data_IF_665023204294
#
_entry.id   IF_665023204294
#
_cell.length_a   1.000
_cell.length_b   1.000
_cell.length_c   1.000
_cell.angle_alpha   90.00
_cell.angle_beta   90.00
_cell.angle_gamma   90.00
#
_symmetry.space_group_name_H-M   'P 1'
#
loop_
_entity.id
_entity.type
_entity.pdbx_description
1 polymer ?
#
# COMPACT_ATOMS: atom_id res chain seq x y z
N UNK A 1 64.25 1.85 -9.42
CA UNK A 1 63.41 1.01 -8.97
C UNK A 1 62.34 2.56 -8.59
N UNK A 2 60.91 2.43 -9.43
CA UNK A 2 60.14 3.13 -8.82
C UNK A 2 59.23 2.51 -8.43
N UNK A 3 58.82 3.26 -7.59
CA UNK A 3 57.71 2.70 -6.42
C UNK A 3 56.33 2.69 -7.53
N UNK A 4 55.63 1.78 -6.80
CA UNK A 4 54.06 1.65 -7.83
C UNK A 4 53.26 2.54 -6.77
N UNK A 5 52.88 3.81 -7.35
CA UNK A 5 51.96 4.61 -6.55
C UNK A 5 50.62 4.03 -6.78
N UNK A 6 49.88 3.63 -5.67
CA UNK A 6 48.54 3.13 -5.90
C UNK A 6 47.61 4.36 -6.01
N UNK A 7 46.88 4.72 -7.21
CA UNK A 7 46.11 5.60 -7.41
C UNK A 7 44.74 5.73 -6.41
N UNK A 8 44.71 6.70 -5.19
CA UNK A 8 43.71 6.88 -4.29
C UNK A 8 42.22 6.87 -5.21
N UNK A 9 41.64 5.70 -5.96
CA UNK A 9 40.50 5.83 -6.36
C UNK A 9 39.49 5.76 -5.28
N UNK A 10 39.59 6.36 -3.90
CA UNK A 10 38.34 6.86 -3.70
C UNK A 10 36.99 7.66 -3.81
N UNK A 11 36.50 7.49 -4.76
CA UNK A 11 35.02 7.76 -5.42
C UNK A 11 34.43 8.73 -4.48
N UNK A 12 34.40 9.72 -4.16
CA UNK A 12 32.99 10.37 -3.15
C UNK A 12 31.82 10.09 -3.75
N UNK A 13 31.33 9.46 -2.57
CA UNK A 13 29.62 9.70 -2.33
C UNK A 13 29.38 10.00 -3.75
N UNK A 14 29.02 11.12 -3.78
CA UNK A 14 28.31 12.44 -4.43
C UNK A 14 28.75 11.70 -6.08
N UNK A 15 30.13 11.67 -6.12
CA UNK A 15 30.53 10.84 -7.72
C UNK A 15 30.03 9.39 -8.11
N UNK A 16 29.80 9.19 -7.00
CA UNK A 16 29.07 7.76 -7.10
C UNK A 16 27.48 7.54 -7.05
N UNK A 17 26.64 8.68 -6.61
CA UNK A 17 25.08 8.83 -6.66
C UNK A 17 24.91 9.48 -8.16
N UNK A 18 25.90 10.71 -8.62
CA UNK A 18 25.56 11.18 -10.08
C UNK A 18 25.93 10.57 -11.48
N UNK A 19 26.91 9.45 -11.29
CA UNK A 19 27.19 8.54 -12.25
C UNK A 19 25.91 7.85 -12.13
N UNK A 20 25.17 6.98 -11.12
CA UNK A 20 24.22 6.05 -10.87
C UNK A 20 22.83 6.61 -11.62
N UNK A 21 23.00 8.04 -11.18
CA UNK A 21 22.17 9.00 -11.75
C UNK A 21 21.90 9.03 -13.27
N UNK A 22 23.16 8.90 -14.21
CA UNK A 22 22.99 9.23 -15.21
C UNK A 22 23.09 7.88 -16.34
N UNK A 23 23.81 7.13 -15.65
CA UNK A 23 23.64 5.69 -16.41
C UNK A 23 22.41 5.31 -16.76
N UNK A 24 21.99 4.65 -18.10
CA UNK A 24 21.14 3.94 -18.25
C UNK A 24 21.20 2.43 -18.01
N UNK A 25 20.67 1.94 -16.95
CA UNK A 25 20.75 0.24 -17.03
C UNK A 25 19.79 -0.37 -18.11
N UNK A 26 20.48 -1.50 -18.70
CA UNK A 26 19.66 -2.45 -19.42
C UNK A 26 18.94 -2.94 -18.11
N UNK A 27 17.43 -3.07 -18.94
CA UNK A 27 16.37 -3.96 -18.48
C UNK A 27 16.88 -5.24 -18.92
N UNK A 28 16.16 -6.28 -17.93
CA UNK A 28 16.23 -7.59 -17.95
C UNK A 28 16.15 -8.01 -19.09
N UNK A 29 15.60 -8.01 -19.77
CA UNK A 29 14.84 -8.58 -21.23
C UNK A 29 16.17 -7.91 -22.28
N UNK A 30 16.34 -6.97 -22.36
CA UNK A 30 17.62 -6.39 -22.93
C UNK A 30 18.60 -7.12 -22.60
N UNK A 31 19.29 -6.99 -21.70
CA UNK A 31 20.23 -8.29 -21.41
C UNK A 31 20.23 -9.39 -21.80
N UNK A 32 19.06 -10.13 -21.62
CA UNK A 32 18.25 -11.35 -22.04
C UNK A 32 18.90 -11.68 -23.66
N UNK A 33 17.65 -10.57 -23.99
CA UNK A 33 17.89 -10.95 -25.96
C UNK A 33 19.41 -10.64 -26.47
N UNK A 34 20.39 -9.61 -25.57
CA UNK A 34 21.80 -9.57 -26.06
C UNK A 34 22.59 -11.00 -25.39
N UNK A 35 22.16 -11.68 -24.43
CA UNK A 35 23.36 -12.79 -24.28
C UNK A 35 22.70 -13.67 -25.24
N UNK A 36 21.31 -13.85 -25.66
CA UNK A 36 20.82 -15.14 -26.86
C UNK A 36 21.34 -14.53 -28.30
N UNK A 37 21.66 -13.39 -28.10
CA UNK A 37 21.74 -13.08 -30.15
C UNK A 37 23.11 -14.16 -30.33
N UNK A 38 23.07 -14.72 -31.42
CA UNK A 38 23.86 -15.50 -31.94
C UNK A 38 25.61 -14.88 -32.40
N UNK A 39 25.32 -13.07 -32.58
CA UNK A 39 26.74 -12.67 -32.72
C UNK A 39 27.09 -12.07 -31.66
N UNK A 40 26.96 -12.43 -30.49
CA UNK A 40 27.35 -12.08 -29.32
C UNK A 40 28.56 -12.42 -28.72
N UNK A 41 29.78 -11.76 -28.69
CA UNK A 41 30.80 -12.17 -28.45
C UNK A 41 31.55 -12.74 -27.20
N UNK A 42 32.37 -14.00 -27.02
CA UNK A 42 33.19 -14.82 -25.85
C UNK A 42 33.37 -13.34 -24.79
N UNK A 43 33.59 -12.32 -25.53
CA UNK A 43 34.04 -10.94 -24.34
C UNK A 43 32.98 -10.17 -23.98
N UNK A 44 31.98 -10.10 -24.63
CA UNK A 44 30.58 -9.55 -24.25
C UNK A 44 29.99 -10.27 -23.44
N UNK A 45 29.99 -11.33 -23.52
CA UNK A 45 29.23 -12.68 -22.31
C UNK A 45 30.18 -12.80 -21.09
N UNK A 46 31.64 -12.31 -21.08
CA UNK A 46 32.08 -12.13 -20.17
C UNK A 46 31.98 -10.71 -18.89
N UNK A 47 31.52 -10.13 -20.13
CA UNK A 47 31.20 -8.53 -19.27
C UNK A 47 30.01 -9.09 -18.83
N UNK A 48 28.89 -9.51 -19.52
CA UNK A 48 27.76 -9.71 -18.64
C UNK A 48 27.80 -10.62 -17.39
N UNK A 49 28.82 -11.40 -17.20
CA UNK A 49 29.04 -12.30 -15.81
C UNK A 49 29.34 -11.74 -15.22
N UNK A 50 30.38 -10.55 -15.30
CA UNK A 50 31.13 -9.58 -14.39
C UNK A 50 30.14 -8.88 -13.86
N UNK A 51 29.56 -8.28 -14.51
CA UNK A 51 28.12 -7.56 -14.48
C UNK A 51 27.10 -8.18 -13.33
N UNK A 52 26.97 -9.39 -13.43
CA UNK A 52 25.75 -10.21 -12.98
C UNK A 52 26.61 -10.62 -11.24
N UNK A 53 27.52 -10.59 -11.34
CA UNK A 53 28.60 -10.97 -9.94
C UNK A 53 29.04 -9.77 -9.43
N UNK A 54 28.88 -8.79 -9.85
CA UNK A 54 28.71 -7.85 -8.77
C UNK A 54 27.42 -7.06 -8.05
N UNK A 55 26.52 -7.47 -9.20
CA UNK A 55 24.88 -6.91 -9.00
C UNK A 55 24.45 -8.17 -8.19
N UNK A 56 25.15 -9.53 -8.27
CA UNK A 56 24.43 -10.48 -7.07
C UNK A 56 25.64 -10.16 -5.77
N UNK A 57 26.84 -9.40 -5.74
CA UNK A 57 27.55 -9.14 -4.61
C UNK A 57 26.93 -7.90 -3.99
N UNK A 58 26.77 -7.09 -4.51
CA UNK A 58 25.31 -5.72 -3.88
C UNK A 58 24.29 -6.12 -3.86
N UNK A 59 23.49 -7.63 -4.08
CA UNK A 59 22.59 -7.93 -3.79
C UNK A 59 22.86 -8.75 -1.96
N UNK A 60 23.85 -8.94 -1.99
CA UNK A 60 24.10 -10.10 -0.56
C UNK A 60 25.14 -8.98 0.55
N UNK A 61 24.63 -7.44 0.02
CA UNK A 61 25.27 -6.77 0.85
C UNK A 61 23.69 -6.72 2.51
N UNK A 62 23.80 -6.60 3.56
CA UNK A 62 23.20 -6.95 4.33
C UNK A 62 22.38 -5.28 4.56
N UNK A 63 22.92 -4.52 4.20
CA UNK A 63 22.49 -2.58 3.80
C UNK A 63 21.32 -2.89 2.78
N UNK A 64 21.83 -3.79 1.57
CA UNK A 64 20.81 -3.51 0.61
C UNK A 64 19.97 -4.27 0.79
N UNK A 65 19.97 -5.46 1.49
CA UNK A 65 18.79 -6.29 2.13
C UNK A 65 18.04 -5.94 3.12
N UNK A 66 18.64 -5.46 3.70
CA UNK A 66 17.83 -4.47 4.84
C UNK A 66 16.73 -3.19 4.30
N UNK A 67 17.09 -2.70 2.87
CA UNK A 67 17.02 -1.89 2.18
C UNK A 67 15.39 -2.59 1.32
N UNK A 68 15.82 -3.60 0.75
CA UNK A 68 14.69 -4.06 0.39
C UNK A 68 13.52 -4.43 1.16
N UNK A 69 13.89 -5.32 2.34
CA UNK A 69 12.78 -6.02 3.31
C UNK A 69 11.88 -4.64 3.38
N UNK A 70 12.67 -3.56 3.75
CA UNK A 70 11.78 -2.61 4.54
C UNK A 70 10.74 -1.66 3.13
N UNK A 71 11.30 -1.75 2.25
CA UNK A 71 10.59 -1.14 1.06
C UNK A 71 9.78 -2.21 0.36
N UNK A 72 9.82 -3.53 0.96
CA UNK A 72 8.35 -4.62 0.64
C UNK A 72 7.80 -4.90 2.07
N UNK A 73 7.91 -3.99 2.92
CA UNK A 73 7.34 -4.37 4.44
C UNK A 73 5.79 -4.28 4.23
N UNK A 74 5.62 -5.20 4.95
CA UNK A 74 3.52 -4.77 4.92
C UNK A 74 3.44 -3.45 5.97
N UNK A 75 2.61 -2.71 5.35
CA UNK A 75 2.26 -1.31 6.49
C UNK A 75 0.75 -1.54 6.47
N UNK A 76 1.02 -0.67 7.95
CA UNK A 76 -0.40 -1.18 8.57
C UNK A 76 -0.95 0.56 8.19
N UNK A 77 -2.24 0.26 8.14
CA UNK A 77 -3.46 1.61 7.24
C UNK A 77 -4.21 2.05 8.95
N UNK A 78 -3.55 2.92 9.22
CA UNK A 78 -4.43 3.61 10.17
C UNK A 78 -5.72 4.11 9.86
N UNK A 79 -6.31 3.71 8.60
CA UNK A 79 -7.65 4.61 8.41
C UNK A 79 -8.46 3.18 8.36
N UNK A 80 -8.04 1.97 7.46
CA UNK A 80 -8.98 1.04 7.24
C UNK A 80 -8.39 -0.10 8.08
N UNK A 81 -7.36 -0.09 8.36
CA UNK A 81 -6.83 -0.86 9.62
C UNK A 81 -6.31 -2.45 8.88
N UNK A 82 -6.36 -2.18 7.24
CA UNK A 82 -5.70 -3.47 6.41
C UNK A 82 -3.64 -3.20 6.51
N UNK A 83 -3.35 -4.36 6.43
CA UNK A 83 -2.13 -4.73 5.99
C UNK A 83 -1.79 -4.22 4.28
N UNK A 84 -0.77 -3.40 4.10
CA UNK A 84 -0.64 -2.55 2.72
C UNK A 84 0.92 -2.82 2.38
N UNK A 85 1.05 -2.63 1.19
CA UNK A 85 2.79 -2.68 0.13
C UNK A 85 2.90 -1.01 -0.23
N UNK A 86 3.24 -0.67 -0.70
CA UNK A 86 3.53 0.68 -1.57
C UNK A 86 3.11 -0.03 -3.02
N UNK A 87 3.48 -0.94 -3.40
CA UNK A 87 3.18 -1.78 -5.04
C UNK A 87 1.40 -1.90 -4.81
N UNK A 88 1.08 -2.05 -3.69
CA UNK A 88 -0.31 -2.26 -3.30
C UNK A 88 -1.66 -1.36 -3.01
N UNK A 89 -0.40 0.09 -3.02
CA UNK A 89 -1.09 1.00 -2.34
C UNK A 89 -1.78 2.28 -3.73
N UNK A 90 -2.79 2.00 -4.13
CA UNK A 90 -3.28 2.43 -5.54
C UNK A 90 -4.78 3.55 -5.09
N UNK A 91 -4.61 4.58 -5.87
CA UNK A 91 -5.65 5.31 -5.60
C UNK A 91 -7.03 3.97 -5.25
N UNK A 92 -8.01 4.17 -4.66
CA UNK A 92 -9.18 3.63 -3.86
C UNK A 92 -8.82 2.11 -3.59
N UNK A 93 -7.91 1.85 -3.21
CA UNK A 93 -7.02 0.61 -2.30
C UNK A 93 -7.62 0.44 -1.19
N UNK A 94 -7.48 1.86 -0.23
CA UNK A 94 -8.44 1.72 0.98
C UNK A 94 -9.76 2.26 0.42
N UNK A 95 -10.65 1.59 0.65
CA UNK A 95 -11.99 2.04 0.89
C UNK A 95 -12.86 1.39 2.36
N UNK A 96 -13.61 2.09 2.43
CA UNK A 96 -14.00 2.18 4.57
C UNK A 96 -15.52 2.17 3.77
N UNK A 97 -16.37 1.18 3.94
CA UNK A 97 -18.27 0.87 3.96
C UNK A 97 -18.73 2.04 4.86
N UNK A 98 -20.04 2.38 4.74
CA UNK A 98 -20.74 2.85 5.53
C UNK A 98 -21.27 2.03 6.24
N UNK A 99 -21.72 2.45 7.51
CA UNK A 99 -21.96 1.66 8.87
C UNK A 99 -23.28 2.06 8.84
N UNK A 100 -24.11 1.20 8.99
CA UNK A 100 -25.66 1.89 9.17
C UNK A 100 -26.37 1.35 10.56
N UNK A 101 -27.26 2.02 10.72
CA UNK A 101 -28.31 1.36 11.66
C UNK A 101 -29.75 0.87 11.47
N UNK A 102 -29.88 -0.21 11.74
CA UNK A 102 -30.83 -1.29 11.24
C UNK A 102 -31.98 -0.96 12.58
N UNK A 103 -31.75 -0.11 13.44
CA UNK A 103 -32.64 -0.02 14.70
C UNK A 103 -32.93 1.51 14.59
N UNK A 104 -32.74 2.16 13.73
CA UNK A 104 -33.16 3.48 13.47
C UNK A 104 -34.30 3.56 12.48
N UNK A 105 -35.47 2.43 12.32
CA UNK A 105 -36.16 2.69 11.23
C UNK A 105 -37.12 4.18 11.77
N UNK A 106 -37.66 4.85 10.79
CA UNK A 106 -38.99 5.90 10.59
C UNK A 106 -39.80 5.08 10.66
N UNK A 107 -41.06 5.34 11.17
CA UNK A 107 -42.36 4.85 10.72
C UNK A 107 -43.10 5.86 9.26
N UNK A 108 -42.47 5.34 8.45
CA UNK A 108 -43.06 5.91 7.10
C UNK A 108 -43.53 5.12 6.34
N UNK A 109 -44.82 4.75 6.46
CA UNK A 109 -46.04 3.50 5.42
C UNK A 109 -45.54 2.74 4.20
N UNK A 110 -44.55 2.88 3.89
CA UNK A 110 -44.42 1.64 2.71
C UNK A 110 -42.46 1.37 2.53
N UNK A 111 -41.58 2.11 3.24
CA UNK A 111 -40.23 1.61 2.62
C UNK A 111 -39.45 1.72 3.93
N UNK A 112 -39.12 0.75 5.05
CA UNK A 112 -37.82 1.08 5.60
C UNK A 112 -36.68 1.80 4.97
N UNK A 113 -36.07 3.04 6.00
CA UNK A 113 -34.76 3.83 5.69
C UNK A 113 -33.93 3.73 6.65
N UNK A 114 -32.62 3.25 6.57
CA UNK A 114 -31.59 3.56 7.61
C UNK A 114 -30.35 3.63 7.01
N UNK A 115 -30.25 5.37 8.24
CA UNK A 115 -29.42 6.61 7.75
C UNK A 115 -28.30 5.85 8.22
N UNK A 116 -27.09 6.36 7.42
CA UNK A 116 -25.71 5.94 7.93
C UNK A 116 -25.38 6.57 9.21
N UNK A 117 -24.70 5.48 10.16
CA UNK A 117 -23.98 6.53 11.03
C UNK A 117 -23.15 7.19 10.94
N UNK A 118 -22.05 7.00 10.10
CA UNK A 118 -20.80 8.25 9.23
C UNK A 118 -21.20 9.21 8.76
N UNK A 119 -22.77 8.87 7.71
CA UNK A 119 -22.84 10.43 6.90
C UNK A 119 -24.04 10.87 7.32
N UNK A 120 -24.35 10.22 7.97
CA UNK A 120 -26.25 10.61 8.41
C UNK A 120 -26.95 10.04 7.07
N UNK A 121 -28.14 10.81 6.79
CA UNK A 121 -29.29 10.99 5.86
C UNK A 121 -28.63 11.09 4.63
N UNK A 122 -27.29 11.69 4.74
CA UNK A 122 -27.02 11.71 3.34
C UNK A 122 -26.72 10.93 2.18
N UNK A 123 -26.22 9.38 3.27
CA UNK A 123 -26.25 8.06 2.81
C UNK A 123 -27.36 7.12 3.51
N UNK A 124 -28.34 6.60 2.58
CA UNK A 124 -29.04 5.64 3.69
C UNK A 124 -29.54 4.28 2.80
N UNK A 125 -29.87 3.47 3.07
CA UNK A 125 -30.32 2.33 2.92
C UNK A 125 -31.76 2.29 3.19
N UNK A 126 -32.59 1.57 1.83
CA UNK A 126 -33.68 1.67 1.79
C UNK A 126 -34.02 -0.06 1.42
N UNK A 127 -34.57 -0.41 2.15
CA UNK A 127 -35.44 -1.72 2.22
C UNK A 127 -36.84 -1.94 1.43
N UNK A 128 -36.90 -2.67 0.83
CA UNK A 128 -38.81 -2.74 0.26
C UNK A 128 -38.75 -3.88 0.15
N UNK A 129 -39.84 -5.27 0.90
CA UNK A 129 -40.12 -6.73 0.46
C UNK A 129 -39.41 -7.03 1.31
N UNK A 130 -38.02 -6.94 2.56
CA UNK A 130 -36.98 -7.43 2.67
C UNK A 130 -35.86 -7.41 2.31
N UNK A 131 -36.24 -6.71 0.97
CA UNK A 131 -34.25 -6.64 0.12
C UNK A 131 -34.19 -5.14 0.20
N UNK A 132 -32.57 -5.18 0.53
CA UNK A 132 -32.00 -3.36 0.06
C UNK A 132 -31.73 -3.30 -1.02
N UNK A 133 -32.87 -2.79 -1.46
CA UNK A 133 -32.76 -1.95 -2.92
C UNK A 133 -31.80 -1.17 -3.57
N UNK A 134 -31.34 -0.52 -3.13
CA UNK A 134 -30.07 0.81 -3.22
C UNK A 134 -28.73 0.24 -2.99
N UNK A 135 -28.20 -0.89 -2.31
CA UNK A 135 -26.58 -1.68 -1.51
C UNK A 135 -26.28 -0.98 -3.18
N UNK A 136 -26.23 -1.17 -4.21
CA UNK A 136 -25.23 -1.14 -5.40
C UNK A 136 -24.30 0.12 -5.68
N UNK A 137 -25.50 1.30 -5.55
CA UNK A 137 -25.23 2.46 -5.73
C UNK A 137 -24.98 3.11 -4.50
N UNK A 138 -24.31 2.41 -3.04
CA UNK A 138 -23.98 3.48 -2.03
C UNK A 138 -22.06 3.54 -2.28
N UNK A 139 -22.03 4.29 -2.55
CA UNK A 139 -20.58 4.85 -2.25
C UNK A 139 -20.13 4.27 -0.99
N UNK A 140 -18.56 3.97 -1.12
CA UNK A 140 -17.91 3.59 0.45
C UNK A 140 -17.50 5.57 1.01
N UNK A 141 -17.43 5.23 2.52
CA UNK A 141 -17.43 6.74 3.18
C UNK A 141 -16.05 7.25 3.28
N UNK A 142 -15.36 6.09 2.50
CA UNK A 142 -14.04 6.87 2.33
C UNK A 142 -13.14 5.86 1.05
N UNK A 143 -12.82 6.39 0.24
CA UNK A 143 -12.13 5.77 -1.32
C UNK A 143 -10.64 6.54 -1.32
N UNK A 144 -9.39 5.66 -1.23
CA UNK A 144 -8.00 6.78 -1.02
C UNK A 144 -7.13 5.39 -1.33
N UNK A 145 -6.18 6.62 -0.91
CA UNK A 145 -4.37 5.65 -0.57
C UNK A 145 -5.10 5.23 0.97
N UNK A 146 -4.36 4.14 1.27
CA UNK A 146 -3.85 3.42 2.25
C UNK A 146 -2.71 4.69 3.03
N UNK A 147 -2.38 4.73 4.51
CA UNK A 147 -1.61 6.13 5.25
C UNK A 147 -1.34 5.16 6.40
N UNK A 148 0.12 5.44 6.79
CA UNK A 148 0.28 5.37 8.02
C UNK A 148 0.49 6.54 8.87
N UNK A 149 0.22 7.79 8.16
CA UNK A 149 0.48 8.56 8.80
C UNK A 149 -0.82 9.01 9.69
N UNK A 150 -0.52 9.28 10.97
CA UNK A 150 -2.19 9.34 12.18
C UNK A 150 -2.45 10.87 11.83
N UNK A 151 -1.27 12.10 11.59
CA UNK A 151 -1.29 13.31 12.09
C UNK A 151 -2.14 13.64 10.73
N UNK A 152 -1.93 13.43 9.46
CA UNK A 152 -2.97 13.07 8.03
C UNK A 152 -3.82 12.79 8.59
N UNK A 153 -4.48 11.93 8.87
CA UNK A 153 -6.07 11.14 9.18
C UNK A 153 -6.55 12.10 10.05
N UNK A 154 -5.91 12.82 11.13
CA UNK A 154 -6.12 13.72 12.22
C UNK A 154 -6.41 15.07 11.86
N UNK A 155 -5.24 15.42 11.06
CA UNK A 155 -5.67 16.96 10.19
C UNK A 155 -6.62 17.23 9.22
N UNK A 156 -6.82 15.98 8.26
CA UNK A 156 -8.76 15.83 7.98
C UNK A 156 -9.66 15.53 8.35
N UNK A 157 -9.63 15.53 9.74
CA UNK A 157 -10.84 15.12 10.24
C UNK A 157 -11.53 14.14 10.14
N UNK A 158 -10.87 12.98 9.85
CA UNK A 158 -11.17 11.58 8.70
C UNK A 158 -11.93 10.28 10.48
N UNK A 159 -11.07 10.54 11.54
CA UNK A 159 -11.36 9.83 12.34
C UNK A 159 -12.94 10.05 13.32
N UNK A 160 -13.86 9.69 12.40
CA UNK A 160 -15.06 10.01 12.37
C UNK A 160 -15.91 8.77 14.11
N UNK A 161 -14.85 7.66 14.38
CA UNK A 161 -15.28 7.23 15.76
C UNK A 161 -16.63 6.45 15.60
N UNK A 162 -16.61 5.86 14.39
CA UNK A 162 -17.60 4.97 13.50
C UNK A 162 -16.86 3.82 13.16
N UNK A 163 -17.11 4.03 11.90
CA UNK A 163 -16.35 3.35 11.06
C UNK A 163 -14.72 3.70 10.30
N UNK A 164 -14.31 4.94 11.08
CA UNK A 164 -12.66 5.46 10.30
C UNK A 164 -12.45 5.45 12.25
N UNK A 165 -11.41 4.97 13.10
CA UNK A 165 -10.97 4.92 14.28
C UNK A 165 -9.58 5.16 14.40
N UNK A 166 -9.06 5.34 15.46
CA UNK A 166 -7.79 5.89 15.48
C UNK A 166 -7.33 4.01 16.02
N UNK A 167 -6.12 3.76 15.92
CA UNK A 167 -5.56 2.30 15.80
C UNK A 167 -5.14 2.22 17.38
N UNK A 168 -5.99 1.18 18.18
CA UNK A 168 -5.38 0.58 19.63
C UNK A 168 -4.51 -0.46 19.52
N UNK A 169 -3.19 -0.51 19.75
CA UNK A 169 -2.34 -1.41 20.16
C UNK A 169 -2.60 -2.47 21.55
N UNK A 170 -2.75 -3.44 21.23
CA UNK A 170 -2.88 -4.61 21.93
C UNK A 170 -1.90 -5.63 21.89
N UNK A 171 -0.84 -5.87 22.57
CA UNK A 171 0.19 -7.16 22.32
C UNK A 171 1.10 -6.60 20.87
N UNK A 172 1.13 -5.62 20.83
CA UNK A 172 2.05 -5.26 19.54
C UNK A 172 1.53 -5.27 18.23
N UNK A 173 0.10 -5.76 18.63
CA UNK A 173 -1.15 -6.04 17.27
C UNK A 173 -2.19 -4.46 17.12
N UNK A 174 -2.66 -4.56 16.26
CA UNK A 174 -3.74 -3.01 16.08
C UNK A 174 -4.80 -3.99 16.75
N UNK A 175 -5.51 -3.81 17.71
CA UNK A 175 -6.65 -4.81 18.10
C UNK A 175 -7.85 -4.02 17.31
N UNK A 176 -8.48 -4.85 16.00
CA UNK A 176 -9.88 -4.30 15.41
C UNK A 176 -11.17 -4.44 16.23
N UNK A 177 -11.11 -5.42 17.63
CA UNK A 177 -11.69 -5.61 18.51
C UNK A 177 -12.81 -4.78 19.04
N UNK A 178 -12.59 -3.26 18.60
CA UNK A 178 -13.56 -2.00 19.60
C UNK A 178 -14.54 -1.74 18.38
N UNK A 179 -15.09 -2.37 17.15
CA UNK A 179 -16.14 -2.22 16.79
C UNK A 179 -17.01 -3.31 16.65
N UNK A 180 -16.83 -4.40 18.16
CA UNK A 180 -17.98 -5.62 17.74
C UNK A 180 -19.01 -5.56 18.81
N UNK A 181 -18.09 -4.61 19.80
CA UNK A 181 -18.56 -5.27 21.26
C UNK A 181 -19.81 -5.00 21.59
N UNK A 182 -20.69 -4.02 21.15
CA UNK A 182 -22.27 -3.73 21.61
C UNK A 182 -23.58 -3.40 20.03
N UNK A 183 -23.03 -3.07 19.25
CA UNK A 183 -24.02 -3.39 17.92
C UNK A 183 -23.49 -3.90 16.83
N UNK A 184 -23.01 -4.96 16.54
CA UNK A 184 -22.93 -5.58 15.06
C UNK A 184 -23.19 -4.71 13.74
N UNK A 185 -22.04 -3.83 13.34
CA UNK A 185 -22.44 -3.05 11.99
C UNK A 185 -22.57 -4.07 10.86
N UNK A 186 -23.95 -3.63 10.29
CA UNK A 186 -24.20 -4.61 8.99
C UNK A 186 -23.29 -4.07 7.70
N UNK A 187 -22.50 -4.64 7.30
CA UNK A 187 -21.62 -4.04 6.02
C UNK A 187 -22.38 -4.57 4.99
N UNK A 188 -23.21 -4.06 4.22
CA UNK A 188 -23.49 -4.92 2.74
C UNK A 188 -22.78 -4.88 2.20
N UNK A 189 -22.16 -5.75 2.03
CA UNK A 189 -21.13 -6.07 0.03
C UNK A 189 -19.51 -5.83 0.87
N UNK A 190 -19.02 -7.22 0.98
CA UNK A 190 -18.12 -7.59 0.61
C UNK A 190 -18.06 -8.58 -0.88
N UNK A 191 -18.31 -8.15 -2.18
CA UNK A 191 -18.42 -9.05 -3.46
C UNK A 191 -16.79 -8.83 -4.28
#
# INVERSE_FOLDING_TARGET
>A
MTKPTNPDHSMSRDGVFKTAKSTVLPTRDELLGFVLDPDTSQGDLHAVSKLLVAAAAVYNLPSYQAMIREATAEKHCVRCHNSFTDDSNKMGACAIPHVFDLNSWGPNSERQRYPSKCCGSRVELKERDGDFSNVHRLEVCYEGYHTEDVEEVEEEEEYNGINVRRCRMVNGECAREVLWADHEPHFLGQF
#
